data_IF_772745767272
#
_entry.id   IF_772745767272
#
_cell.length_a   1.000
_cell.length_b   1.000
_cell.length_c   1.000
_cell.angle_alpha   90.00
_cell.angle_beta   90.00
_cell.angle_gamma   90.00
#
_symmetry.space_group_name_H-M   'P 1'
#
loop_
_entity.id
_entity.type
_entity.pdbx_description
1 polymer ?
#
# COMPACT_ATOMS: atom_id res chain seq x y z
N UNK A 1 -15.75 -11.05 15.85
CA UNK A 1 -14.71 -10.94 14.66
C UNK A 1 -13.57 -10.26 14.79
N UNK A 2 -12.46 -10.33 14.48
CA UNK A 2 -11.32 -9.01 14.54
C UNK A 2 -11.28 -9.13 13.44
N UNK A 3 -10.87 -7.90 13.24
CA UNK A 3 -10.36 -6.87 11.99
C UNK A 3 -8.88 -7.10 11.49
N UNK A 4 -9.59 -7.79 10.05
CA UNK A 4 -8.25 -7.87 9.53
C UNK A 4 -7.82 -6.30 8.51
N UNK A 5 -6.66 -6.84 8.17
CA UNK A 5 -5.98 -5.54 7.50
C UNK A 5 -6.78 -5.54 5.76
N UNK A 6 -7.36 -6.10 5.63
CA UNK A 6 -8.32 -5.57 4.18
C UNK A 6 -9.01 -5.03 4.40
N UNK A 7 -10.26 -5.71 5.22
CA UNK A 7 -11.08 -4.93 5.80
C UNK A 7 -10.88 -3.34 6.73
N UNK A 8 -9.97 -3.37 7.13
CA UNK A 8 -9.24 -1.94 8.19
C UNK A 8 -8.89 -1.26 6.85
N UNK A 9 -8.13 -1.58 5.13
CA UNK A 9 -8.12 -0.70 4.21
C UNK A 9 -9.60 0.06 3.44
N UNK A 10 -10.06 -0.67 3.58
CA UNK A 10 -11.77 -0.44 3.22
C UNK A 10 -12.40 0.35 4.59
N UNK A 11 -12.39 0.66 5.45
CA UNK A 11 -12.75 1.37 6.29
C UNK A 11 -12.14 2.49 6.53
N UNK A 12 -12.79 3.92 6.57
CA UNK A 12 -12.01 5.46 6.17
C UNK A 12 -11.62 5.28 7.55
N UNK A 13 -12.70 5.27 8.82
CA UNK A 13 -11.67 6.07 10.45
C UNK A 13 -10.86 5.13 10.73
N UNK A 14 -10.60 3.60 9.94
CA UNK A 14 -9.31 2.93 10.59
C UNK A 14 -8.42 3.01 9.81
N UNK A 15 -8.43 3.31 8.31
CA UNK A 15 -7.29 3.43 7.26
C UNK A 15 -7.17 5.15 7.58
N UNK A 16 -7.53 6.05 7.80
CA UNK A 16 -6.73 7.29 8.58
C UNK A 16 -6.26 7.11 9.85
N UNK A 17 -6.63 6.04 10.81
CA UNK A 17 -5.96 5.90 11.97
C UNK A 17 -4.43 4.79 11.59
N UNK A 18 -4.28 4.41 10.39
CA UNK A 18 -3.35 3.30 10.25
C UNK A 18 -1.91 4.44 9.01
N UNK A 19 -2.73 5.28 8.55
CA UNK A 19 -2.58 6.07 7.66
C UNK A 19 -1.34 6.88 9.17
N UNK A 20 -2.16 7.65 10.22
CA UNK A 20 -1.07 8.33 11.08
C UNK A 20 -0.41 7.53 11.69
N UNK A 21 -0.65 6.03 12.03
CA UNK A 21 -0.19 5.16 12.61
C UNK A 21 1.55 5.24 11.76
N UNK A 22 1.76 4.58 10.50
CA UNK A 22 2.44 4.50 9.65
C UNK A 22 3.75 5.63 9.52
N UNK A 23 2.91 7.01 9.33
CA UNK A 23 3.87 8.17 9.46
C UNK A 23 4.23 8.31 10.22
N UNK A 24 3.51 8.20 11.86
CA UNK A 24 4.76 8.40 13.35
C UNK A 24 5.93 6.84 13.37
N UNK A 25 5.74 6.16 12.74
CA UNK A 25 6.69 4.94 12.74
C UNK A 25 7.74 5.10 11.40
N UNK A 26 7.51 5.73 10.45
CA UNK A 26 8.15 5.66 9.57
C UNK A 26 8.33 4.83 8.27
N UNK A 27 6.96 4.14 8.01
CA UNK A 27 6.29 3.27 7.21
C UNK A 27 5.42 3.57 6.33
N UNK A 28 5.34 4.63 6.31
CA UNK A 28 3.86 5.19 5.26
C UNK A 28 4.53 4.89 3.67
N UNK A 29 5.25 4.57 2.89
CA UNK A 29 5.69 4.51 1.86
C UNK A 29 5.01 3.16 1.36
N UNK A 30 4.79 2.01 2.48
CA UNK A 30 4.10 0.52 2.27
C UNK A 30 2.70 0.82 2.14
N UNK A 31 1.98 1.55 3.15
CA UNK A 31 1.00 2.23 2.98
C UNK A 31 0.31 2.85 1.46
N UNK A 32 1.10 3.81 1.39
CA UNK A 32 0.70 4.98 0.48
C UNK A 32 1.10 3.86 -0.99
N UNK A 33 2.20 3.13 -0.98
CA UNK A 33 2.53 2.02 -2.23
C UNK A 33 1.09 1.28 -2.73
N UNK A 34 0.61 0.94 -1.61
CA UNK A 34 -1.13 -0.45 -1.45
C UNK A 34 -1.84 0.17 -2.60
N UNK A 35 -2.26 1.85 -1.62
CA UNK A 35 -3.27 2.53 -2.21
C UNK A 35 -2.69 2.93 -3.49
N UNK A 36 -1.69 3.17 -3.74
CA UNK A 36 -1.30 3.81 -5.51
C UNK A 36 -1.16 2.77 -6.26
N UNK A 37 -0.76 0.94 -6.38
CA UNK A 37 -1.13 0.35 -6.94
C UNK A 37 -2.38 -0.05 -7.12
N UNK A 38 -3.49 0.03 -6.27
CA UNK A 38 -4.97 -0.31 -6.34
C UNK A 38 -5.46 0.72 -7.09
N UNK A 39 -5.00 1.86 -6.99
CA UNK A 39 -5.62 3.00 -8.16
C UNK A 39 -5.17 3.33 -9.27
N UNK A 40 -3.85 2.83 -9.83
CA UNK A 40 -2.98 2.55 -10.85
C UNK A 40 -3.82 1.56 -11.62
N UNK A 41 -4.66 0.31 -10.88
CA UNK A 41 -5.51 -0.99 -11.59
C UNK A 41 -6.83 -0.48 -11.93
N UNK A 42 -6.84 0.65 -11.78
CA UNK A 42 -8.61 1.27 -11.52
C UNK A 42 -8.47 1.74 -13.27
N UNK A 43 -7.54 2.59 -13.30
CA UNK A 43 -7.59 3.63 -14.45
C UNK A 43 -7.67 2.59 -15.85
N UNK A 44 -8.07 3.58 -16.85
CA UNK A 44 -9.03 3.08 -17.96
C UNK A 44 -7.85 2.68 -18.76
N UNK A 45 -7.70 1.27 -19.26
CA UNK A 45 -6.45 0.85 -19.96
C UNK A 45 -6.03 1.78 -21.42
N UNK A 46 -4.75 1.59 -21.85
CA UNK A 46 -4.06 2.46 -22.53
C UNK A 46 -4.50 3.52 -22.70
N UNK A 47 -5.14 4.23 -21.51
CA UNK A 47 -5.10 5.95 -21.33
C UNK A 47 -3.71 6.41 -20.90
N UNK A 48 -3.33 7.55 -21.07
CA UNK A 48 -2.53 8.96 -21.06
C UNK A 48 -2.38 8.80 -19.38
N UNK A 49 -3.29 8.60 -19.03
CA UNK A 49 -4.17 8.55 -17.27
C UNK A 49 -2.89 7.11 -16.96
N UNK A 50 -2.79 6.41 -16.94
CA UNK A 50 -2.61 4.95 -17.09
C UNK A 50 -0.89 4.96 -17.07
N UNK A 51 -0.82 5.37 -18.39
CA UNK A 51 1.16 5.39 -18.44
C UNK A 51 1.48 5.87 -17.37
N UNK A 52 1.27 7.32 -17.54
CA UNK A 52 1.68 8.14 -16.88
C UNK A 52 1.24 7.80 -15.09
N UNK A 53 0.78 7.12 -14.60
CA UNK A 53 0.51 6.52 -13.30
C UNK A 53 1.61 5.57 -13.15
N UNK A 54 1.34 4.48 -14.03
CA UNK A 54 2.93 3.64 -13.96
C UNK A 54 3.98 4.39 -13.88
N UNK A 55 4.51 5.02 -14.35
CA UNK A 55 5.40 5.84 -14.92
C UNK A 55 5.93 6.51 -12.86
N UNK A 56 5.18 7.05 -12.90
CA UNK A 56 5.36 7.78 -11.49
C UNK A 56 5.35 6.94 -10.15
N UNK A 57 4.37 6.30 -10.16
CA UNK A 57 4.81 4.83 -8.54
C UNK A 57 6.27 4.27 -9.31
N UNK A 58 6.05 3.83 -10.33
CA UNK A 58 7.57 3.03 -10.23
C UNK A 58 8.81 3.90 -10.04
N UNK A 59 8.53 4.76 -10.63
CA UNK A 59 10.07 6.06 -10.37
C UNK A 59 9.99 6.41 -8.57
N UNK A 60 8.99 6.50 -7.89
CA UNK A 60 9.05 7.06 -6.63
C UNK A 60 8.93 5.81 -5.46
N UNK A 61 8.50 4.70 -5.66
CA UNK A 61 8.34 3.14 -4.78
C UNK A 61 9.39 2.15 -5.65
N UNK A 62 9.83 2.00 -6.63
CA UNK A 62 10.45 1.00 -7.44
C UNK A 62 11.93 0.88 -8.12
N UNK A 63 11.90 2.20 -8.23
CA UNK A 63 13.22 2.54 -8.97
C UNK A 63 14.19 2.65 -7.08
N UNK A 64 15.22 2.03 -7.58
CA UNK A 64 16.79 2.18 -6.43
C UNK A 64 16.96 3.76 -6.35
N UNK A 65 16.75 3.89 -4.83
CA UNK A 65 16.86 5.42 -4.43
C UNK A 65 15.94 6.02 -4.90
N UNK A 66 14.64 5.57 -4.77
CA UNK A 66 13.41 6.12 -5.04
C UNK A 66 13.28 6.86 -3.46
N UNK A 67 12.61 8.12 -3.66
CA UNK A 67 11.89 8.90 -1.78
C UNK A 67 11.13 8.07 -1.26
N UNK A 68 10.73 7.25 -2.04
CA UNK A 68 9.68 6.45 -1.33
C UNK A 68 9.81 4.47 -1.49
N UNK A 69 11.10 4.63 -1.87
CA UNK A 69 11.16 3.11 -2.35
C UNK A 69 10.95 1.91 -1.53
N UNK A 70 10.26 1.02 -1.86
CA UNK A 70 9.63 -0.20 -1.17
C UNK A 70 10.55 -0.85 -1.04
N UNK A 71 10.54 -1.96 0.22
CA UNK A 71 11.35 -3.02 0.67
C UNK A 71 10.61 -4.27 -0.12
N UNK A 72 11.30 -4.75 -1.72
CA UNK A 72 10.75 -5.65 -2.87
C UNK A 72 12.19 -6.81 -2.66
N UNK A 73 12.02 -8.23 -3.80
CA UNK A 73 12.61 -8.93 -3.59
C UNK A 73 13.08 -8.13 -5.05
N UNK A 74 14.61 -8.40 -5.65
CA UNK A 74 15.10 -8.35 -6.69
C UNK A 74 14.38 -8.83 -7.90
N UNK A 75 13.85 -9.71 -7.61
CA UNK A 75 12.60 -10.47 -8.87
C UNK A 75 11.68 -10.13 -8.94
N UNK A 76 10.59 -9.04 -8.21
CA UNK A 76 9.84 -8.26 -8.55
C UNK A 76 10.19 -6.91 -8.54
N UNK A 77 11.43 -6.20 -8.08
CA UNK A 77 11.74 -4.99 -9.12
C UNK A 77 11.78 -5.47 -10.69
N UNK A 78 12.33 -6.08 -10.57
CA UNK A 78 12.70 -6.58 -12.19
C UNK A 78 11.14 -6.84 -13.11
N UNK A 79 10.23 -7.58 -12.26
CA UNK A 79 9.05 -8.08 -13.31
C UNK A 79 8.15 -7.03 -12.89
N UNK A 80 8.24 -6.07 -12.32
CA UNK A 80 7.73 -4.66 -12.38
C UNK A 80 7.86 -4.03 -13.35
N UNK A 81 9.09 -3.57 -13.35
CA UNK A 81 9.94 -2.93 -14.29
C UNK A 81 9.54 -3.23 -15.73
N UNK A 82 9.39 -4.35 -16.13
CA UNK A 82 9.12 -4.86 -17.43
C UNK A 82 7.70 -4.68 -17.63
N UNK A 83 6.79 -5.03 -16.97
CA UNK A 83 5.58 -4.44 -17.07
C UNK A 83 5.00 -3.08 -16.96
N UNK A 84 5.54 -2.15 -16.43
CA UNK A 84 5.44 -0.69 -16.66
C UNK A 84 5.48 -0.40 -18.13
N UNK A 85 7.17 -1.24 -18.35
CA UNK A 85 7.64 -0.72 -19.61
C UNK A 85 6.36 -0.96 -20.78
N UNK A 86 5.81 -2.10 -20.73
CA UNK A 86 4.57 -2.85 -21.20
C UNK A 86 2.62 -1.99 -21.01
N UNK A 87 3.26 -1.06 -20.14
CA UNK A 87 1.92 -0.02 -19.64
C UNK A 87 0.85 -0.78 -19.50
N UNK A 88 1.19 -2.19 -18.55
CA UNK A 88 0.22 -3.46 -17.96
C UNK A 88 -0.66 -2.89 -16.71
N UNK A 89 -1.85 -2.98 -16.58
CA UNK A 89 -2.61 -1.97 -15.64
C UNK A 89 -2.05 -2.66 -14.28
N UNK A 90 -1.64 -4.20 -14.09
CA UNK A 90 -1.55 -4.73 -13.01
C UNK A 90 0.10 -4.91 -12.73
N UNK A 91 1.15 -4.13 -13.50
CA UNK A 91 2.43 -3.80 -13.53
C UNK A 91 2.88 -3.90 -11.67
N UNK A 92 1.90 -3.86 -10.74
CA UNK A 92 2.26 -3.41 -9.36
C UNK A 92 1.38 -4.73 -8.55
N UNK A 93 0.86 -5.70 -9.42
CA UNK A 93 0.29 -6.76 -8.48
C UNK A 93 1.27 -7.71 -7.29
N UNK A 94 2.42 -8.07 -8.16
CA UNK A 94 3.09 -8.95 -7.58
C UNK A 94 3.74 -8.39 -6.31
N UNK A 95 3.98 -6.61 -6.24
CA UNK A 95 4.94 -5.78 -5.52
C UNK A 95 4.22 -5.41 -4.13
N UNK A 96 2.73 -5.33 -4.98
CA UNK A 96 1.56 -5.11 -4.13
C UNK A 96 1.23 -6.16 -3.08
N UNK A 97 1.17 -7.25 -3.69
CA UNK A 97 1.40 -8.87 -2.71
C UNK A 97 3.00 -8.81 -1.69
N UNK A 98 3.80 -8.69 -1.78
CA UNK A 98 4.82 -8.75 -0.93
C UNK A 98 4.72 -7.28 0.00
N UNK A 99 4.13 -6.33 -0.21
CA UNK A 99 4.12 -5.14 0.64
C UNK A 99 3.29 -5.32 1.51
N UNK A 100 1.75 -5.93 1.30
CA UNK A 100 0.99 -6.54 1.72
C UNK A 100 1.17 -7.55 2.50
N UNK A 101 1.89 -8.03 2.34
CA UNK A 101 2.65 -9.47 3.53
C UNK A 101 3.27 -8.99 4.45
N UNK A 102 4.47 -7.88 3.92
CA UNK A 102 5.20 -7.39 5.11
C UNK A 102 4.24 -6.05 5.92
N UNK A 103 3.52 -5.24 5.64
CA UNK A 103 2.23 -4.60 5.98
C UNK A 103 2.12 -5.86 7.16
N UNK A 104 1.03 -6.62 6.71
CA UNK A 104 0.11 -7.64 7.80
C UNK A 104 1.53 -8.48 8.48
N UNK A 105 2.20 -9.13 8.35
CA UNK A 105 3.41 -9.25 9.28
C UNK A 105 4.16 -8.52 10.34
N UNK A 106 4.31 -7.34 9.57
CA UNK A 106 5.38 -6.41 10.53
C UNK A 106 4.41 -5.08 10.95
N UNK A 107 3.56 -4.26 10.55
CA UNK A 107 2.39 -2.94 10.99
C UNK A 107 1.62 -3.43 11.39
N UNK A 108 0.82 -4.21 10.99
CA UNK A 108 -0.56 -4.15 11.37
C UNK A 108 -0.27 -4.81 12.70
N UNK A 109 0.38 -6.00 13.37
CA UNK A 109 0.09 -6.94 14.75
C UNK A 109 0.48 -5.41 15.68
N UNK A 110 1.52 -4.57 15.12
CA UNK A 110 2.24 -3.19 16.02
C UNK A 110 1.22 -2.39 15.86
N UNK A 111 0.05 -2.23 14.72
CA UNK A 111 -1.25 -0.94 14.84
C UNK A 111 -2.32 -1.64 15.27
N UNK A 112 -2.29 -3.03 16.18
CA UNK A 112 -3.72 -3.12 16.65
C UNK A 112 -3.34 -3.17 17.99
N UNK A 113 -2.11 -2.83 18.73
CA UNK A 113 -1.61 -2.86 19.94
C UNK A 113 -1.36 -0.84 20.26
N UNK A 114 -1.68 -0.11 19.17
CA UNK A 114 -1.13 1.23 19.16
C UNK A 114 -2.09 1.69 19.85
N UNK A 115 -2.08 3.40 20.58
CA UNK A 115 -2.85 4.02 20.89
C UNK A 115 -4.08 4.51 20.24
N UNK A 116 -3.55 4.71 18.88
CA UNK A 116 -4.49 4.90 17.83
C UNK A 116 -5.56 4.32 17.49
N UNK A 117 -5.23 2.85 17.78
CA UNK A 117 -6.63 1.48 17.48
C UNK A 117 -6.83 1.73 18.39
N UNK A 118 -6.62 1.36 19.77
CA UNK A 118 -7.56 1.32 21.13
C UNK A 118 -8.73 2.89 21.00
N UNK A 119 -8.16 3.60 20.60
CA UNK A 119 -9.10 5.14 21.20
C UNK A 119 -10.09 4.64 20.06
N UNK A 120 -10.09 4.41 18.90
CA UNK A 120 -11.20 3.69 17.83
C UNK A 120 -12.07 2.55 18.56
N UNK A 121 -10.74 1.46 18.81
CA UNK A 121 -11.88 0.58 19.23
C UNK A 121 -12.72 0.40 20.87
N UNK A 122 -12.13 1.42 22.00
CA UNK A 122 -12.95 1.73 22.74
C UNK A 122 -13.92 2.86 22.68
N UNK A 123 -13.75 3.27 21.62
CA UNK A 123 -15.43 4.49 21.46
C UNK A 123 -16.35 3.52 20.78
N UNK A 124 -16.39 2.23 20.49
CA UNK A 124 -17.31 0.93 20.03
C UNK A 124 -17.35 1.72 18.11
N UNK A 125 -16.49 2.44 17.79
CA UNK A 125 -16.40 3.12 16.17
C UNK A 125 -16.61 2.18 15.47
N UNK A 126 -16.20 1.02 15.34
CA UNK A 126 -15.86 -0.10 14.96
C UNK A 126 -17.04 -0.98 15.38
N UNK A 127 -18.24 -0.88 14.81
CA UNK A 127 -19.30 -1.42 14.49
C UNK A 127 -19.38 -2.29 12.57
N UNK A 128 -19.22 -3.17 13.46
CA UNK A 128 -18.60 -4.66 12.12
C UNK A 128 -20.48 -4.63 11.78
#
# INVERSE_FOLDING_TARGET
RQLDLQSALCTPLVLTQLEGYCARTHTAENLEFLLKADGVKRLPPQSMELRQALQDVARVYIAAGGDKEVNLSAATKAKTRLLVEQHDPCSFDQAAKEIYKLTLTDIWPRFLLSPEFLAIAHRKELRV
#
